data_IF_222257454655
#
_entry.id   IF_222257454655
#
_cell.length_a   1.000
_cell.length_b   1.000
_cell.length_c   1.000
_cell.angle_alpha   90.00
_cell.angle_beta   90.00
_cell.angle_gamma   90.00
#
_symmetry.space_group_name_H-M   'P 1'
#
loop_
_entity.id
_entity.type
_entity.pdbx_description
1 polymer ?
#
# COMPACT_ATOMS: atom_id res chain seq x y z
N UNK A 1 -9.23 -11.45 -12.98
CA UNK A 1 -9.78 -11.71 -11.48
C UNK A 1 -10.04 -13.41 -10.97
N UNK A 2 -9.55 -14.45 -11.11
CA UNK A 2 -10.26 -15.56 -11.41
C UNK A 2 -8.87 -16.71 -10.46
N UNK A 3 -8.58 -16.41 -9.46
CA UNK A 3 -7.79 -17.52 -8.13
C UNK A 3 -7.33 -17.02 -7.49
N UNK A 4 -8.82 -17.56 -6.83
CA UNK A 4 -8.83 -17.96 -5.52
C UNK A 4 -10.20 -18.47 -5.18
N UNK A 5 -10.18 -19.78 -5.74
CA UNK A 5 -11.33 -21.09 -5.93
C UNK A 5 -10.10 -22.14 -5.36
N UNK A 6 -9.43 -23.07 -5.37
CA UNK A 6 -8.32 -24.09 -5.48
C UNK A 6 -7.80 -24.45 -3.89
N UNK A 7 -7.98 -23.50 -2.81
CA UNK A 7 -7.23 -24.12 -1.60
C UNK A 7 -8.56 -24.53 -0.73
N UNK A 8 -9.37 -24.06 -0.56
CA UNK A 8 -10.28 -24.65 0.55
C UNK A 8 -11.10 -25.99 0.39
N UNK A 9 -10.62 -26.67 -0.59
CA UNK A 9 -10.93 -28.68 -1.20
C UNK A 9 -10.68 -29.10 0.06
N UNK A 10 -9.22 -28.82 0.11
CA UNK A 10 -8.30 -29.82 1.01
C UNK A 10 -8.35 -29.57 2.13
N UNK A 11 -8.52 -28.64 2.40
CA UNK A 11 -9.18 -28.35 4.21
C UNK A 11 -9.91 -29.08 4.91
N UNK A 12 -11.30 -28.80 3.70
CA UNK A 12 -12.61 -29.85 4.55
C UNK A 12 -12.40 -31.31 4.66
N UNK A 13 -11.49 -31.51 3.70
CA UNK A 13 -11.42 -33.30 3.91
C UNK A 13 -10.85 -33.93 4.89
N UNK A 14 -9.89 -33.08 5.74
CA UNK A 14 -8.81 -33.47 6.61
C UNK A 14 -9.85 -33.69 7.70
N UNK A 15 -10.72 -32.45 8.11
CA UNK A 15 -11.50 -31.99 9.00
C UNK A 15 -12.96 -33.16 9.43
N UNK A 16 -13.24 -33.42 8.02
CA UNK A 16 -14.41 -34.56 8.22
C UNK A 16 -13.97 -35.64 8.67
N UNK A 17 -12.62 -36.37 8.24
CA UNK A 17 -12.02 -37.76 7.96
C UNK A 17 -11.18 -37.41 9.74
N UNK A 18 -10.99 -37.03 10.39
CA UNK A 18 -10.42 -36.34 12.15
C UNK A 18 -11.68 -36.64 12.46
N UNK A 19 -12.70 -36.66 12.61
CA UNK A 19 -13.70 -36.28 13.54
C UNK A 19 -14.50 -37.77 13.53
N UNK A 20 -14.55 -38.28 12.31
CA UNK A 20 -15.29 -39.96 12.44
C UNK A 20 -13.78 -40.76 12.63
N UNK A 21 -12.80 -40.64 12.65
CA UNK A 21 -11.98 -41.54 13.45
C UNK A 21 -12.00 -41.61 14.83
N UNK A 22 -11.95 -40.77 15.27
CA UNK A 22 -11.94 -40.33 17.13
C UNK A 22 -13.81 -41.01 17.75
N UNK A 23 -14.88 -40.68 17.03
CA UNK A 23 -15.72 -41.15 17.18
C UNK A 23 -16.39 -42.92 16.78
N UNK A 24 -15.41 -43.54 16.10
CA UNK A 24 -15.45 -45.00 16.09
C UNK A 24 -14.98 -46.00 16.72
N UNK A 25 -13.49 -44.99 17.44
CA UNK A 25 -13.31 -45.41 18.13
C UNK A 25 -13.79 -45.44 19.94
N UNK A 26 -14.40 -44.28 20.30
CA UNK A 26 -14.91 -44.34 21.46
C UNK A 26 -15.99 -45.09 21.88
N UNK A 27 -16.79 -44.96 20.19
CA UNK A 27 -18.35 -45.71 20.48
C UNK A 27 -17.72 -47.42 20.47
N UNK A 28 -16.56 -48.04 19.87
CA UNK A 28 -16.04 -49.14 20.11
C UNK A 28 -15.86 -49.61 21.38
N UNK A 29 -14.70 -48.62 22.52
CA UNK A 29 -14.87 -48.66 23.64
C UNK A 29 -16.38 -48.95 24.78
N UNK A 30 -17.33 -47.99 24.26
CA UNK A 30 -18.66 -47.82 24.51
C UNK A 30 -19.14 -48.95 25.06
N UNK A 31 -19.29 -49.61 23.76
CA UNK A 31 -19.43 -50.87 22.97
C UNK A 31 -18.73 -51.76 23.87
N UNK A 32 -17.74 -52.22 23.72
CA UNK A 32 -17.05 -53.09 24.51
C UNK A 32 -16.67 -53.53 26.44
N UNK A 33 -17.15 -51.90 26.67
CA UNK A 33 -17.76 -51.78 28.14
C UNK A 33 -19.02 -52.42 28.57
N UNK A 34 -20.18 -52.36 27.73
CA UNK A 34 -21.31 -52.62 27.83
C UNK A 34 -21.44 -54.00 27.45
N UNK A 35 -20.47 -54.76 26.61
CA UNK A 35 -20.31 -55.85 26.56
C UNK A 35 -19.80 -56.66 27.42
N UNK A 36 -18.97 -55.95 28.37
CA UNK A 36 -18.01 -57.01 29.30
C UNK A 36 -19.18 -56.79 30.67
N UNK A 37 -19.64 -55.75 30.52
CA UNK A 37 -20.76 -55.59 31.52
C UNK A 37 -22.04 -56.48 31.32
N UNK A 38 -22.59 -56.71 30.57
CA UNK A 38 -23.78 -57.48 29.89
C UNK A 38 -23.18 -58.82 30.14
N UNK A 39 -21.67 -59.21 30.11
CA UNK A 39 -21.13 -60.63 29.68
C UNK A 39 -21.42 -61.23 31.48
N UNK A 40 -20.62 -60.13 32.65
CA UNK A 40 -21.06 -59.96 33.68
C UNK A 40 -22.11 -59.84 34.84
N UNK A 41 -23.06 -59.84 33.85
CA UNK A 41 -24.25 -59.80 34.11
C UNK A 41 -24.76 -60.86 34.28
N UNK A 42 -24.40 -61.59 32.64
CA UNK A 42 -24.79 -62.77 31.57
C UNK A 42 -24.18 -63.96 33.05
N UNK A 43 -23.05 -63.65 32.95
CA UNK A 43 -22.35 -65.05 34.14
C UNK A 43 -22.86 -64.94 35.46
N UNK A 44 -23.35 -64.14 36.21
CA UNK A 44 -23.83 -63.66 36.95
C UNK A 44 -25.46 -64.38 36.93
N UNK A 45 -25.69 -64.76 35.90
CA UNK A 45 -27.17 -65.35 35.38
C UNK A 45 -26.96 -66.88 35.15
N UNK A 46 -25.58 -67.30 34.45
CA UNK A 46 -25.64 -68.24 34.45
C UNK A 46 -24.61 -69.45 35.68
N UNK A 47 -25.78 -69.96 36.31
CA UNK A 47 -25.61 -70.36 37.45
C UNK A 47 -23.97 -71.72 37.38
N UNK A 48 -23.48 -71.38 36.69
CA UNK A 48 -21.98 -72.41 36.50
C UNK A 48 -20.83 -71.49 36.22
N UNK A 49 -20.50 -70.62 37.25
CA UNK A 49 -19.91 -69.18 37.03
C UNK A 49 -19.60 -69.48 39.13
N UNK A 50 -19.14 -70.16 39.57
CA UNK A 50 -18.64 -69.82 41.19
C UNK A 50 -17.28 -68.83 41.04
N UNK A 51 -17.47 -67.89 41.19
CA UNK A 51 -16.89 -66.88 41.63
C UNK A 51 -16.40 -66.98 43.02
N UNK A 52 -15.25 -67.65 43.68
CA UNK A 52 -15.26 -68.22 44.88
C UNK A 52 -16.28 -67.33 45.64
N UNK A 53 -16.71 -68.10 46.93
CA UNK A 53 -17.92 -67.13 47.80
C UNK A 53 -17.63 -66.20 48.98
N UNK A 54 -16.47 -66.29 49.15
CA UNK A 54 -16.13 -65.54 50.00
C UNK A 54 -15.40 -64.18 49.73
N UNK A 55 -15.55 -62.98 48.74
CA UNK A 55 -15.46 -61.72 48.81
C UNK A 55 -16.73 -61.52 49.02
N UNK A 56 -16.53 -60.51 50.18
CA UNK A 56 -17.43 -59.45 50.95
C UNK A 56 -18.52 -58.89 49.53
N UNK A 57 -19.59 -58.82 49.25
CA UNK A 57 -20.26 -58.08 48.53
C UNK A 57 -19.78 -56.67 48.55
N UNK A 58 -19.36 -56.16 49.41
CA UNK A 58 -19.11 -54.49 49.79
C UNK A 58 -17.44 -54.24 48.68
N UNK A 59 -16.79 -55.70 49.02
CA UNK A 59 -15.31 -55.50 48.23
C UNK A 59 -15.55 -55.17 46.81
N UNK A 60 -16.52 -56.40 46.26
CA UNK A 60 -16.43 -55.99 45.41
C UNK A 60 -17.41 -54.87 44.43
N UNK A 61 -17.62 -54.38 45.51
CA UNK A 61 -18.66 -53.05 44.73
C UNK A 61 -17.65 -52.23 44.85
N UNK A 62 -16.57 -52.23 45.35
CA UNK A 62 -15.46 -50.76 46.11
C UNK A 62 -14.69 -51.31 44.69
N UNK A 63 -14.24 -52.52 44.92
CA UNK A 63 -13.21 -53.04 43.69
C UNK A 63 -14.04 -52.67 42.04
N UNK A 64 -15.05 -52.54 41.55
CA UNK A 64 -15.94 -52.29 40.28
C UNK A 64 -16.04 -50.90 40.22
N UNK A 65 -16.56 -50.04 41.90
CA UNK A 65 -16.31 -48.85 41.68
C UNK A 65 -14.79 -48.36 40.96
N UNK A 66 -13.71 -48.55 41.52
CA UNK A 66 -12.64 -48.02 41.34
C UNK A 66 -12.28 -47.83 40.38
N UNK A 67 -12.69 -49.12 39.52
CA UNK A 67 -12.02 -49.62 38.06
C UNK A 67 -12.69 -49.06 37.05
N UNK A 68 -14.11 -48.47 37.28
CA UNK A 68 -15.52 -47.86 36.79
C UNK A 68 -14.89 -46.35 36.73
N UNK A 69 -14.63 -45.89 37.73
CA UNK A 69 -13.91 -44.74 37.64
C UNK A 69 -12.41 -44.27 37.22
N UNK A 70 -11.81 -45.22 37.65
CA UNK A 70 -10.25 -45.00 36.64
C UNK A 70 -10.54 -45.04 35.17
N UNK A 71 -11.69 -45.73 34.69
CA UNK A 71 -12.04 -46.16 33.36
C UNK A 71 -12.16 -44.56 32.88
N UNK A 72 -13.61 -43.79 33.55
CA UNK A 72 -13.73 -43.03 32.91
C UNK A 72 -12.95 -41.34 33.16
N UNK A 73 -12.11 -41.39 34.79
CA UNK A 73 -10.90 -40.78 34.68
C UNK A 73 -9.92 -40.77 33.36
N UNK A 74 -9.19 -41.82 32.88
CA UNK A 74 -8.63 -42.22 31.54
C UNK A 74 -9.31 -41.86 30.70
N UNK A 75 -10.08 -41.95 30.59
CA UNK A 75 -11.20 -40.99 28.95
C UNK A 75 -11.07 -39.87 29.13
N UNK A 76 -11.78 -39.29 30.07
CA UNK A 76 -11.70 -37.71 30.25
C UNK A 76 -10.32 -37.16 29.95
N UNK A 77 -9.37 -37.67 30.57
CA UNK A 77 -7.89 -37.10 30.82
C UNK A 77 -7.29 -37.05 28.75
N UNK A 78 -7.62 -38.01 28.66
CA UNK A 78 -7.54 -38.36 26.63
C UNK A 78 -8.60 -37.20 26.21
N UNK A 79 -9.40 -37.48 26.43
CA UNK A 79 -10.06 -36.41 25.58
C UNK A 79 -9.99 -34.57 26.13
N UNK A 80 -9.09 -34.42 27.02
CA UNK A 80 -9.24 -33.18 27.61
C UNK A 80 -7.71 -32.70 26.98
N UNK A 81 -6.67 -34.05 26.85
CA UNK A 81 -5.13 -33.82 25.89
C UNK A 81 -5.30 -33.55 24.41
N UNK A 82 -6.65 -34.04 23.89
CA UNK A 82 -6.94 -33.68 22.46
C UNK A 82 -7.28 -32.51 22.49
N UNK A 83 -8.11 -32.28 23.04
CA UNK A 83 -8.96 -30.70 23.28
C UNK A 83 -8.02 -29.36 23.30
N UNK A 84 -6.49 -29.61 24.11
CA UNK A 84 -5.74 -28.89 24.87
C UNK A 84 -4.72 -28.99 23.25
N UNK A 85 -4.68 -30.13 22.51
CA UNK A 85 -3.90 -29.84 20.94
C UNK A 85 -4.17 -29.18 19.96
N UNK A 86 -5.77 -29.64 20.07
CA UNK A 86 -6.36 -28.62 18.96
C UNK A 86 -6.95 -27.60 19.07
N UNK A 87 -6.44 -26.84 20.45
CA UNK A 87 -7.05 -25.55 20.81
C UNK A 87 -5.42 -24.80 20.65
N UNK A 88 -4.40 -25.33 20.81
CA UNK A 88 -3.13 -25.14 20.41
C UNK A 88 -2.64 -24.76 19.04
N UNK A 89 -3.56 -25.48 18.01
CA UNK A 89 -3.12 -25.90 16.99
C UNK A 89 -3.80 -24.93 16.10
N UNK A 90 -4.99 -24.26 16.19
CA UNK A 90 -5.92 -23.78 16.04
C UNK A 90 -5.58 -21.97 16.38
N UNK A 91 -4.91 -22.12 17.94
CA UNK A 91 -4.36 -20.48 18.11
C UNK A 91 -3.16 -20.20 16.94
N UNK A 92 -2.29 -21.78 16.83
CA UNK A 92 -1.20 -21.53 15.93
C UNK A 92 -1.50 -20.82 14.58
N UNK A 93 -2.60 -21.49 14.08
CA UNK A 93 -3.33 -21.27 12.49
C UNK A 93 -3.83 -19.43 12.54
N UNK A 94 -4.63 -19.42 13.77
CA UNK A 94 -4.54 -18.09 13.89
C UNK A 94 -4.15 -17.35 13.54
N UNK A 95 -2.61 -17.29 14.10
CA UNK A 95 -1.39 -16.62 14.39
C UNK A 95 -0.66 -16.41 13.12
N UNK A 96 -0.61 -17.39 12.54
CA UNK A 96 -0.25 -17.38 11.35
C UNK A 96 -0.86 -16.57 10.07
N UNK A 97 -2.59 -16.92 10.52
CA UNK A 97 -3.18 -16.26 9.21
C UNK A 97 -3.23 -14.56 9.20
N UNK A 98 -3.32 -13.96 11.03
CA UNK A 98 -3.34 -12.62 11.30
C UNK A 98 -1.67 -12.16 10.66
N UNK A 99 -0.79 -13.09 10.73
CA UNK A 99 0.70 -12.21 10.28
C UNK A 99 0.86 -12.44 8.61
N UNK A 100 -0.09 -13.53 8.45
CA UNK A 100 -0.13 -13.09 6.73
C UNK A 100 -1.17 -12.36 6.12
N UNK A 101 -2.11 -12.16 6.93
CA UNK A 101 -3.30 -10.55 6.80
C UNK A 101 -2.38 -9.40 6.64
N UNK A 102 -1.41 -9.46 7.33
CA UNK A 102 -0.65 -7.70 8.22
C UNK A 102 0.28 -7.70 7.11
N UNK A 103 1.18 -9.28 6.45
CA UNK A 103 1.95 -8.64 5.53
C UNK A 103 1.30 -8.53 3.93
N UNK A 104 0.13 -8.91 3.53
CA UNK A 104 -0.55 -8.43 2.57
C UNK A 104 -1.08 -6.68 2.40
N UNK A 105 -1.33 -6.71 3.52
CA UNK A 105 -1.85 -5.10 4.17
C UNK A 105 -0.95 -4.05 4.35
N UNK A 106 0.58 -4.88 4.32
CA UNK A 106 1.93 -4.08 4.13
C UNK A 106 1.95 -4.03 2.65
N UNK A 107 1.80 -4.48 1.91
CA UNK A 107 2.57 -4.74 0.39
C UNK A 107 1.32 -3.90 -0.32
N UNK A 108 0.28 -4.25 0.06
CA UNK A 108 -1.04 -3.31 -0.30
C UNK A 108 -0.95 -1.73 -0.27
N UNK A 109 -0.72 -1.25 1.12
CA UNK A 109 0.13 0.04 1.59
C UNK A 109 0.92 0.57 0.86
N UNK A 110 2.36 -0.40 0.60
CA UNK A 110 3.36 0.27 -0.37
C UNK A 110 3.04 0.49 -1.59
N UNK A 111 2.14 -1.07 -1.98
CA UNK A 111 1.78 -0.65 -3.42
C UNK A 111 0.68 0.74 -3.92
N UNK A 112 0.26 0.94 -2.78
CA UNK A 112 -0.89 2.14 -3.40
C UNK A 112 -0.32 3.58 -2.83
N UNK A 113 1.49 3.62 -2.50
CA UNK A 113 1.76 4.94 -2.15
C UNK A 113 2.92 4.82 -3.05
N UNK A 114 3.25 3.93 -3.45
CA UNK A 114 3.98 4.01 -4.89
C UNK A 114 3.14 4.21 -6.35
N UNK A 115 2.05 3.86 -6.11
CA UNK A 115 1.04 4.40 -7.21
C UNK A 115 0.73 5.20 -7.01
N UNK A 116 0.89 6.04 -5.90
CA UNK A 116 0.23 7.80 -5.72
C UNK A 116 1.89 8.64 -6.35
N UNK A 117 2.34 7.99 -5.51
CA UNK A 117 3.62 8.81 -6.13
C UNK A 117 4.37 9.01 -7.88
N UNK A 118 3.69 7.94 -8.57
CA UNK A 118 3.99 7.97 -9.74
C UNK A 118 2.68 8.47 -10.22
N UNK A 119 1.86 8.48 -10.42
CA UNK A 119 0.61 9.54 -10.84
C UNK A 119 0.98 10.48 -10.47
N UNK A 120 1.38 11.12 -9.18
CA UNK A 120 1.44 12.71 -9.01
C UNK A 120 2.85 12.92 -10.00
N UNK A 121 3.64 12.26 -9.89
CA UNK A 121 5.24 12.60 -10.99
C UNK A 121 4.32 12.76 -12.60
N UNK A 122 3.63 11.72 -13.24
CA UNK A 122 2.97 12.04 -14.05
C UNK A 122 2.36 13.48 -14.62
N UNK A 123 1.51 13.31 -13.44
CA UNK A 123 0.66 14.61 -13.90
C UNK A 123 1.04 16.05 -13.61
N UNK A 124 2.35 16.36 -12.79
CA UNK A 124 3.25 17.22 -12.94
C UNK A 124 4.62 17.43 -13.61
N UNK A 125 5.29 16.35 -14.11
CA UNK A 125 5.65 15.79 -15.43
C UNK A 125 4.76 16.59 -16.75
N UNK A 126 3.40 16.36 -16.73
CA UNK A 126 2.69 16.66 -17.71
C UNK A 126 2.80 18.16 -17.99
N UNK A 127 2.77 18.49 -16.44
CA UNK A 127 2.01 20.72 -16.20
C UNK A 127 3.32 20.97 -16.35
N UNK A 128 4.52 20.28 -16.09
CA UNK A 128 6.25 20.99 -16.22
C UNK A 128 6.47 21.13 -17.98
N UNK A 129 5.75 20.25 -18.24
CA UNK A 129 6.13 20.12 -20.27
C UNK A 129 5.11 21.84 -20.57
N UNK A 130 3.75 21.60 -19.90
CA UNK A 130 3.05 22.44 -20.90
C UNK A 130 3.99 24.17 -20.27
N UNK A 131 3.96 24.23 -19.10
CA UNK A 131 4.42 25.42 -18.18
C UNK A 131 5.97 25.55 -19.46
N UNK A 132 6.39 24.67 -19.55
CA UNK A 132 7.69 24.60 -20.71
C UNK A 132 7.50 25.91 -22.05
N UNK A 133 6.02 24.98 -22.61
CA UNK A 133 6.06 25.15 -23.91
C UNK A 133 5.61 26.81 -23.91
N UNK A 134 4.57 26.87 -22.75
CA UNK A 134 4.38 28.48 -22.38
C UNK A 134 5.20 29.45 -22.27
N UNK A 135 6.10 28.88 -21.26
CA UNK A 135 7.20 30.03 -21.42
C UNK A 135 7.95 30.77 -22.50
N UNK A 136 8.43 28.99 -23.21
CA UNK A 136 8.95 29.49 -24.50
C UNK A 136 8.55 29.99 -25.46
N UNK A 137 7.15 29.91 -25.80
CA UNK A 137 6.59 30.56 -26.70
C UNK A 137 6.27 32.46 -26.10
N UNK A 138 6.36 32.64 -24.92
CA UNK A 138 6.69 33.86 -24.10
C UNK A 138 8.00 34.51 -24.58
N UNK A 139 8.74 33.59 -24.49
CA UNK A 139 10.40 34.33 -25.03
C UNK A 139 10.05 34.40 -26.55
N UNK A 140 9.96 33.66 -27.33
CA UNK A 140 9.82 34.06 -28.48
C UNK A 140 8.87 34.94 -28.67
N UNK A 141 7.97 35.34 -28.72
CA UNK A 141 6.72 36.80 -28.66
C UNK A 141 7.97 37.77 -28.34
N UNK A 142 8.55 38.07 -27.52
CA UNK A 142 9.77 39.22 -26.63
C UNK A 142 10.88 39.14 -27.88
N UNK A 143 11.18 38.38 -28.17
CA UNK A 143 12.21 38.29 -29.02
C UNK A 143 11.51 39.03 -30.84
N UNK A 144 10.54 38.41 -30.95
CA UNK A 144 10.03 39.42 -31.70
C UNK A 144 9.63 40.98 -31.40
N UNK A 145 9.08 40.85 -30.59
CA UNK A 145 8.74 42.33 -29.97
C UNK A 145 9.71 43.40 -29.69
N UNK A 146 11.11 42.71 -29.60
CA UNK A 146 12.66 43.26 -29.78
C UNK A 146 13.09 43.61 -30.87
N UNK A 147 12.53 42.65 -31.80
CA UNK A 147 13.33 42.67 -33.20
C UNK A 147 12.30 43.92 -34.02
N UNK A 148 11.01 43.63 -33.78
CA UNK A 148 10.60 44.90 -34.15
C UNK A 148 10.48 46.39 -33.44
N UNK A 149 10.85 46.64 -32.18
CA UNK A 149 11.25 47.21 -31.57
C UNK A 149 12.44 47.69 -32.07
N UNK A 150 13.31 47.57 -33.00
CA UNK A 150 14.52 47.99 -33.19
C UNK A 150 14.22 48.93 -34.74
N UNK A 151 13.28 48.48 -35.04
CA UNK A 151 12.65 48.85 -36.61
C UNK A 151 11.62 49.81 -36.67
N UNK A 152 10.92 50.23 -35.57
CA UNK A 152 9.92 50.48 -35.05
C UNK A 152 10.24 52.11 -34.90
N UNK A 153 9.33 53.59 -35.06
CA UNK A 153 9.48 54.54 -34.53
C UNK A 153 8.79 54.38 -33.35
N UNK A 154 9.95 55.48 -32.29
CA UNK A 154 9.55 55.08 -31.05
C UNK A 154 8.02 55.81 -30.42
N UNK A 155 7.64 56.60 -31.41
CA UNK A 155 6.32 56.83 -30.73
C UNK A 155 5.17 55.23 -30.85
N UNK A 156 4.86 54.59 -31.85
CA UNK A 156 4.89 53.59 -32.22
C UNK A 156 4.86 52.20 -31.16
N UNK A 157 5.89 52.71 -30.80
CA UNK A 157 6.56 51.99 -29.81
C UNK A 157 6.38 51.79 -28.02
N UNK A 158 6.05 53.05 -27.97
CA UNK A 158 5.48 53.61 -26.85
C UNK A 158 3.98 53.44 -26.48
N UNK A 159 3.33 53.48 -27.84
CA UNK A 159 1.97 52.83 -27.65
C UNK A 159 1.43 51.45 -27.58
N UNK A 160 2.02 50.63 -28.30
CA UNK A 160 2.24 49.37 -28.14
C UNK A 160 2.86 49.19 -26.56
N UNK A 161 3.59 49.03 -26.12
CA UNK A 161 3.85 48.92 -24.40
C UNK A 161 3.41 49.47 -23.65
N UNK A 162 2.23 50.21 -23.50
CA UNK A 162 1.23 50.87 -22.80
C UNK A 162 0.91 50.40 -21.65
N UNK A 163 0.66 48.81 -21.92
CA UNK A 163 0.14 47.80 -21.11
C UNK A 163 0.76 46.22 -20.98
N UNK A 164 2.32 47.14 -20.92
CA UNK A 164 3.39 45.64 -21.00
C UNK A 164 3.12 44.83 -19.74
N UNK A 165 3.18 43.53 -19.91
CA UNK A 165 3.06 42.54 -18.51
C UNK A 165 3.61 41.33 -19.02
N UNK A 166 4.02 40.17 -18.05
CA UNK A 166 4.64 38.91 -18.65
C UNK A 166 3.65 38.21 -17.60
N UNK A 167 3.01 37.53 -17.39
CA UNK A 167 2.21 36.96 -17.07
C UNK A 167 2.84 35.85 -16.17
N UNK A 168 3.27 35.13 -15.14
CA UNK A 168 3.23 34.08 -14.53
C UNK A 168 2.86 32.97 -15.38
N UNK A 169 3.65 31.58 -15.38
CA UNK A 169 2.96 30.46 -15.87
C UNK A 169 2.18 30.10 -14.70
N UNK A 170 0.96 29.48 -14.78
CA UNK A 170 -0.10 29.02 -14.14
C UNK A 170 0.16 27.64 -13.98
N UNK A 171 -0.38 26.59 -12.92
CA UNK A 171 0.70 25.55 -12.39
C UNK A 171 -0.80 25.10 -11.43
N UNK A 172 -1.72 24.64 -11.75
CA UNK A 172 -3.06 24.51 -11.24
C UNK A 172 -2.71 22.57 -10.56
N UNK A 173 -1.78 21.56 -11.21
CA UNK A 173 -1.91 20.30 -10.69
C UNK A 173 -0.89 20.84 -9.72
N UNK A 174 -0.01 21.49 -9.88
CA UNK A 174 1.24 21.74 -8.52
C UNK A 174 0.58 22.58 -7.47
N UNK A 175 -0.56 23.48 -7.82
CA UNK A 175 -1.22 24.39 -6.44
C UNK A 175 -1.90 23.23 -5.74
N UNK A 176 -2.53 22.44 -6.99
CA UNK A 176 -3.61 21.21 -5.83
C UNK A 176 -3.30 19.76 -5.36
N UNK A 177 -1.82 19.53 -5.83
CA UNK A 177 -1.18 18.71 -5.06
C UNK A 177 0.43 19.06 -4.40
N UNK A 178 0.25 20.67 -3.88
CA UNK A 178 1.22 21.10 -2.68
C UNK A 178 1.25 19.88 -1.28
N UNK A 179 -0.10 19.79 -1.06
CA UNK A 179 0.20 18.71 0.17
C UNK A 179 0.76 17.78 -0.21
N UNK A 180 0.48 16.42 -0.89
CA UNK A 180 1.58 15.62 -1.81
C UNK A 180 2.32 15.28 -1.92
N UNK A 181 3.29 16.68 -2.27
CA UNK A 181 4.84 16.85 -2.87
C UNK A 181 5.62 16.40 -2.38
N UNK A 182 5.54 16.08 -0.67
CA UNK A 182 6.52 14.87 -0.27
C UNK A 182 6.17 13.84 -0.32
N UNK A 183 5.63 13.04 -1.17
CA UNK A 183 5.41 11.58 -1.87
C UNK A 183 6.50 11.57 -2.96
N UNK A 184 7.08 12.71 -3.47
CA UNK A 184 8.27 12.92 -4.72
C UNK A 184 9.65 11.77 -3.33
N UNK A 185 9.59 12.22 -2.46
CA UNK A 185 10.94 12.59 -1.45
C UNK A 185 11.27 13.72 -1.56
N UNK A 186 12.09 14.13 -0.82
CA UNK A 186 12.28 15.78 -0.32
C UNK A 186 13.09 16.38 -1.55
N UNK A 187 14.37 15.28 -2.13
CA UNK A 187 14.85 16.08 -3.43
C UNK A 187 14.13 16.40 -4.41
N UNK A 188 13.47 15.23 -4.77
CA UNK A 188 12.52 16.02 -6.11
C UNK A 188 11.07 16.90 -5.61
N UNK A 189 11.11 16.72 -4.36
CA UNK A 189 10.07 17.44 -4.23
C UNK A 189 10.36 19.56 -4.11
N UNK A 190 11.64 19.56 -3.33
CA UNK A 190 12.30 21.04 -3.28
C UNK A 190 12.90 21.48 -4.91
N UNK A 191 13.15 20.46 -5.96
CA UNK A 191 13.82 20.92 -7.19
C UNK A 191 12.13 21.23 -7.84
N UNK A 192 11.05 20.65 -7.58
CA UNK A 192 10.20 20.93 -7.95
C UNK A 192 9.33 22.09 -7.86
N UNK A 193 9.31 22.46 -6.38
CA UNK A 193 8.71 23.76 -5.39
C UNK A 193 10.00 24.85 -6.54
N UNK A 194 10.82 24.85 -6.40
CA UNK A 194 11.86 26.08 -7.25
C UNK A 194 11.43 25.96 -8.08
N UNK A 195 11.49 25.12 -9.33
CA UNK A 195 10.78 25.72 -11.02
C UNK A 195 9.57 26.26 -10.80
N UNK A 196 8.98 25.71 -10.23
CA UNK A 196 7.39 26.30 -10.30
C UNK A 196 7.51 27.83 -9.40
N UNK A 197 8.34 27.81 -8.99
CA UNK A 197 8.33 29.06 -7.80
C UNK A 197 9.14 30.09 -8.69
N UNK A 198 9.45 29.57 -9.44
CA UNK A 198 10.54 30.58 -10.72
C UNK A 198 9.83 30.70 -11.54
N UNK A 199 9.12 29.61 -12.48
CA UNK A 199 8.04 30.03 -13.45
C UNK A 199 7.05 30.91 -13.46
N UNK A 200 6.27 31.12 -11.96
CA UNK A 200 5.53 31.49 -11.61
C UNK A 200 5.27 32.94 -11.27
N UNK A 201 6.84 33.30 -11.38
CA UNK A 201 7.06 34.73 -11.20
C UNK A 201 6.76 35.41 -12.49
N UNK A 202 5.66 36.22 -12.54
CA UNK A 202 5.20 37.30 -13.38
C UNK A 202 5.85 38.35 -13.73
N UNK A 203 5.99 39.46 -14.88
CA UNK A 203 5.84 40.83 -14.52
C UNK A 203 4.83 41.75 -14.50
N UNK A 204 4.27 42.41 -13.47
CA UNK A 204 2.97 43.13 -13.09
C UNK A 204 2.74 44.38 -14.45
N UNK A 205 1.40 43.99 -15.03
CA UNK A 205 1.10 45.08 -15.91
C UNK A 205 1.89 46.43 -15.23
N UNK A 206 2.47 46.92 -16.09
CA UNK A 206 2.89 48.32 -16.00
C UNK A 206 3.02 48.87 -16.63
N UNK A 207 2.93 50.86 -16.85
CA UNK A 207 3.28 51.44 -17.96
C UNK A 207 4.48 51.54 -18.12
N UNK A 208 5.41 51.23 -19.17
CA UNK A 208 6.62 51.58 -19.67
C UNK A 208 6.70 52.89 -20.35
N UNK A 209 5.45 53.92 -20.39
CA UNK A 209 5.51 55.05 -21.00
C UNK A 209 7.11 56.07 -21.14
N UNK A 210 7.37 55.99 -19.52
CA UNK A 210 8.61 57.25 -19.11
C UNK A 210 10.15 56.24 -19.22
N UNK A 211 9.75 55.08 -19.30
CA UNK A 211 11.14 54.49 -19.72
C UNK A 211 11.94 54.75 -21.24
N UNK A 212 12.93 54.99 -21.44
CA UNK A 212 13.85 55.31 -22.79
C UNK A 212 13.42 53.79 -23.36
N UNK A 213 13.37 53.64 -24.89
CA UNK A 213 13.73 52.72 -25.68
C UNK A 213 15.02 51.66 -25.27
N UNK A 214 15.99 52.19 -24.99
CA UNK A 214 17.28 51.12 -24.16
C UNK A 214 17.01 50.77 -23.22
N UNK A 215 16.04 50.89 -22.52
CA UNK A 215 15.54 50.74 -21.00
C UNK A 215 14.76 49.52 -21.09
N UNK A 216 13.48 49.79 -22.32
CA UNK A 216 12.61 48.74 -22.65
C UNK A 216 13.67 47.68 -23.35
N UNK A 217 14.66 47.58 -24.53
CA UNK A 217 15.09 46.68 -24.84
C UNK A 217 15.71 45.73 -23.69
N UNK A 218 16.77 46.34 -22.72
CA UNK A 218 17.37 45.92 -21.83
C UNK A 218 16.78 44.81 -20.45
N UNK A 219 15.14 45.20 -20.92
CA UNK A 219 13.97 44.55 -19.77
C UNK A 219 14.00 43.41 -20.25
N UNK A 220 13.54 43.77 -21.78
CA UNK A 220 13.01 42.65 -22.56
C UNK A 220 14.05 41.61 -22.70
N UNK A 221 15.06 41.75 -23.10
CA UNK A 221 16.64 40.91 -23.25
C UNK A 221 16.79 40.16 -21.75
N UNK A 222 16.56 41.10 -20.82
CA UNK A 222 17.05 40.81 -19.55
C UNK A 222 15.75 39.22 -19.16
N UNK A 223 14.53 39.49 -19.53
CA UNK A 223 13.37 38.49 -19.02
C UNK A 223 13.65 37.08 -20.42
N UNK A 224 14.36 37.71 -21.54
CA UNK A 224 14.40 36.78 -22.39
C UNK A 224 15.47 35.91 -21.72
N UNK A 225 16.37 35.98 -21.33
CA UNK A 225 17.58 35.54 -20.67
C UNK A 225 17.01 34.56 -19.60
N UNK A 226 16.63 35.17 -18.78
CA UNK A 226 15.64 34.93 -16.98
C UNK A 226 15.01 33.45 -17.82
N UNK A 227 13.98 33.33 -18.14
CA UNK A 227 13.31 32.36 -19.32
C UNK A 227 14.45 31.49 -19.99
N UNK A 228 15.48 31.48 -20.69
CA UNK A 228 16.40 30.45 -21.03
C UNK A 228 16.88 30.17 -20.25
N UNK A 229 17.34 30.86 -19.10
CA UNK A 229 17.99 30.14 -18.15
C UNK A 229 16.90 28.89 -17.09
N UNK A 230 16.02 29.22 -17.18
CA UNK A 230 14.74 28.40 -16.89
C UNK A 230 14.60 27.64 -17.41
N UNK A 231 14.37 27.57 -18.61
CA UNK A 231 13.89 26.34 -19.53
C UNK A 231 14.96 24.77 -18.87
N UNK A 232 16.09 24.74 -18.63
CA UNK A 232 17.27 23.84 -18.35
C UNK A 232 16.56 23.25 -17.47
N UNK A 233 16.01 23.84 -16.11
CA UNK A 233 16.03 23.67 -15.07
C UNK A 233 14.60 23.03 -15.18
N UNK A 234 13.73 23.43 -15.99
CA UNK A 234 12.03 22.70 -16.28
C UNK A 234 12.61 21.06 -16.53
N UNK A 235 13.79 21.30 -17.85
CA UNK A 235 13.68 19.72 -18.43
C UNK A 235 14.46 18.77 -17.49
N UNK A 236 15.43 19.74 -16.62
CA UNK A 236 16.25 18.53 -15.93
C UNK A 236 15.17 18.08 -14.60
N UNK A 237 14.23 18.84 -13.83
CA UNK A 237 13.20 18.21 -13.39
C UNK A 237 12.19 17.21 -14.06
N UNK A 238 11.85 17.41 -15.28
CA UNK A 238 10.52 16.57 -16.28
C UNK A 238 11.61 15.43 -15.68
N UNK A 239 12.86 15.21 -16.60
CA UNK A 239 13.58 14.16 -16.29
C UNK A 239 13.70 13.46 -15.20
N UNK A 240 13.80 14.21 -13.86
CA UNK A 240 13.78 13.27 -12.31
C UNK A 240 12.00 12.74 -12.21
N UNK A 241 11.29 13.32 -12.86
CA UNK A 241 9.92 12.89 -12.58
C UNK A 241 9.58 11.89 -13.56
N UNK A 242 10.20 11.83 -14.64
CA UNK A 242 10.10 10.80 -15.54
C UNK A 242 10.70 9.43 -15.49
N UNK A 243 12.40 9.75 -14.17
CA UNK A 243 12.55 8.89 -13.42
C UNK A 243 12.11 7.81 -12.68
N UNK A 244 11.11 8.33 -12.09
CA UNK A 244 10.06 7.89 -11.07
C UNK A 244 8.74 7.18 -11.84
N UNK A 245 8.17 7.63 -13.25
CA UNK A 245 7.39 6.84 -13.56
C UNK A 245 7.80 5.54 -14.50
N UNK A 246 8.88 5.75 -14.83
CA UNK A 246 9.61 4.69 -15.96
C UNK A 246 10.51 3.76 -15.56
N UNK A 247 11.00 2.85 -15.60
CA UNK A 247 11.45 1.86 -14.81
C UNK A 247 12.55 1.88 -16.11
N UNK A 248 13.82 2.28 -15.72
CA UNK A 248 14.94 1.99 -16.76
C UNK A 248 15.45 3.68 -16.87
N UNK A 249 15.00 4.78 -16.82
CA UNK A 249 15.31 6.08 -17.25
C UNK A 249 16.32 6.28 -15.76
N UNK A 250 17.41 7.29 -16.05
CA UNK A 250 17.94 7.37 -15.13
C UNK A 250 17.72 8.90 -14.33
N UNK A 251 17.67 9.00 -13.30
CA UNK A 251 17.62 9.95 -12.19
C UNK A 251 18.94 11.04 -12.68
N UNK A 252 18.88 12.08 -13.25
CA UNK A 252 20.13 12.74 -13.64
C UNK A 252 20.84 13.58 -12.11
N UNK A 253 20.07 13.50 -11.28
CA UNK A 253 20.15 14.09 -9.79
C UNK A 253 19.51 15.48 -9.38
N UNK A 254 19.88 15.29 -8.28
CA UNK A 254 19.63 17.28 -7.53
C UNK A 254 19.87 18.11 -8.46
N UNK A 255 19.09 19.12 -8.71
CA UNK A 255 19.01 20.36 -9.04
C UNK A 255 20.39 20.90 -9.28
N UNK A 256 21.49 21.23 -9.83
CA UNK A 256 22.51 22.22 -9.59
C UNK A 256 22.65 23.51 -9.33
N UNK A 257 23.05 23.99 -8.14
CA UNK A 257 22.58 24.89 -7.87
C UNK A 257 23.09 26.27 -8.48
N UNK A 258 21.88 27.11 -8.94
CA UNK A 258 22.66 28.23 -10.10
C UNK A 258 22.56 29.24 -9.19
#
# INVERSE_FOLDING_TARGET
MYLTRVSNSHIEKRFLDGGNSVKSKSLTAVNAALLFLNLLLLAKSSKHMSLPDNIPQGWATLIAGVIGLGAIAWQTNRGFANLISSQDYRAKIERDAREHQADIARKAKDEDIDHQRRTLAAALHGELLAVRSSIRNRADMLRIQTSLGATLPEDRLREGLRDFGVPGAKSPVFQSQLENIGLLGPSIANDVVQVYARAGIGLERGSMRTLSVTAIQNLLQTVIAAIDRCVPQIDHVAMRLASLQADGVSDPGPLPLA
#
